data_IF_084810062307
#
_entry.id   IF_084810062307
#
_cell.length_a   1.000
_cell.length_b   1.000
_cell.length_c   1.000
_cell.angle_alpha   90.00
_cell.angle_beta   90.00
_cell.angle_gamma   90.00
#
_symmetry.space_group_name_H-M   'P 1'
#
loop_
_entity.id
_entity.type
_entity.pdbx_description
1 polymer ?
#
# COMPACT_ATOMS: atom_id res chain seq x y z
N UNK A 1 4.79 -18.59 -9.00
CA UNK A 1 5.54 -18.84 -7.99
C UNK A 1 5.25 -17.27 -7.49
N UNK A 2 6.22 -16.37 -7.69
CA UNK A 2 6.14 -14.90 -7.08
C UNK A 2 5.20 -14.38 -7.26
N UNK A 3 4.46 -13.98 -8.20
CA UNK A 3 2.84 -13.68 -7.97
C UNK A 3 2.14 -14.41 -7.05
N UNK A 4 2.07 -15.29 -6.99
CA UNK A 4 0.76 -16.41 -6.16
C UNK A 4 2.08 -16.01 -4.38
N UNK A 5 2.72 -16.15 -4.35
CA UNK A 5 3.47 -15.48 -3.22
C UNK A 5 3.23 -14.03 -2.65
N UNK A 6 3.21 -13.02 -3.34
CA UNK A 6 2.74 -11.88 -3.30
C UNK A 6 1.39 -11.51 -3.14
N UNK A 7 0.36 -11.66 -3.55
CA UNK A 7 -0.85 -11.98 -3.26
C UNK A 7 -1.78 -12.71 -2.28
N UNK A 8 -0.63 -13.93 -1.67
CA UNK A 8 -1.01 -14.74 -0.73
C UNK A 8 -0.58 -13.95 0.47
N UNK A 9 0.64 -13.03 0.70
CA UNK A 9 0.59 -12.25 1.46
C UNK A 9 -0.20 -11.06 1.55
N UNK A 10 -0.79 -10.85 0.22
CA UNK A 10 -1.87 -9.15 0.39
C UNK A 10 -3.10 -9.75 0.65
N UNK A 11 -3.24 -11.39 1.07
CA UNK A 11 -4.44 -11.80 0.73
C UNK A 11 -4.54 -11.62 2.66
N UNK A 12 -3.23 -12.28 3.28
CA UNK A 12 -3.43 -12.38 4.65
C UNK A 12 -3.13 -11.07 5.16
N UNK A 13 -2.62 -9.96 5.09
CA UNK A 13 -2.62 -8.77 5.30
C UNK A 13 -4.08 -8.47 5.39
N UNK A 14 -5.02 -8.70 4.12
CA UNK A 14 -6.75 -8.37 4.20
C UNK A 14 -7.50 -9.00 5.29
N UNK A 15 -7.34 -10.04 5.83
CA UNK A 15 -7.61 -10.51 6.70
C UNK A 15 -6.79 -10.26 7.91
N UNK A 16 -5.78 -9.61 8.10
CA UNK A 16 -5.42 -9.58 9.71
C UNK A 16 -6.11 -8.04 9.73
N UNK A 17 -6.31 -7.54 8.90
CA UNK A 17 -6.84 -6.01 9.29
C UNK A 17 -8.97 -6.22 9.37
N UNK A 18 -9.00 -6.89 8.88
CA UNK A 18 -10.40 -7.46 9.04
C UNK A 18 -10.68 -8.17 10.80
N UNK A 19 -9.59 -9.17 10.78
CA UNK A 19 -9.87 -9.51 12.40
C UNK A 19 -9.21 -8.44 13.58
N UNK A 20 -8.30 -7.42 13.19
CA UNK A 20 -8.05 -6.32 14.65
C UNK A 20 -9.60 -5.37 14.46
N UNK A 21 -10.37 -5.09 13.03
CA UNK A 21 -11.38 -4.85 13.37
C UNK A 21 -12.76 -5.34 13.75
N UNK A 22 -12.52 -6.39 13.62
CA UNK A 22 -13.29 -7.68 14.31
C UNK A 22 -13.10 -7.75 15.97
N UNK A 23 -11.93 -8.19 16.10
CA UNK A 23 -11.63 -7.99 17.68
C UNK A 23 -11.12 -6.56 18.48
N UNK A 24 -11.75 -5.30 17.98
CA UNK A 24 -11.50 -4.11 18.22
C UNK A 24 -11.34 -4.04 19.86
N UNK A 25 -11.86 -4.75 20.63
CA UNK A 25 -12.46 -4.55 22.10
C UNK A 25 -11.19 -5.14 23.14
N UNK A 26 -10.72 -5.95 21.84
CA UNK A 26 -9.72 -6.67 22.68
C UNK A 26 -7.89 -5.78 22.89
N UNK A 27 -8.08 -4.50 22.30
CA UNK A 27 -6.66 -3.89 21.66
C UNK A 27 -7.14 -2.37 22.43
N UNK A 28 -6.07 -1.87 23.16
CA UNK A 28 -6.08 -0.82 23.01
C UNK A 28 -6.21 0.33 21.67
N UNK A 29 -7.01 1.44 22.19
CA UNK A 29 -7.01 2.32 20.56
C UNK A 29 -5.58 2.15 19.77
N UNK A 30 -4.19 2.75 20.63
CA UNK A 30 -2.97 2.68 20.27
C UNK A 30 -2.42 1.72 19.55
N UNK A 31 -2.67 0.05 20.17
CA UNK A 31 -2.58 -0.95 19.94
C UNK A 31 -3.37 -1.11 18.40
N UNK A 32 -4.54 -1.09 18.43
CA UNK A 32 -5.00 -0.98 17.15
C UNK A 32 -4.61 0.04 16.04
N UNK A 33 -4.37 0.80 16.20
CA UNK A 33 -4.24 1.91 15.51
C UNK A 33 -2.56 1.30 14.77
N UNK A 34 -1.33 1.08 15.94
CA UNK A 34 0.16 0.51 15.34
C UNK A 34 -0.21 -0.71 14.66
N UNK A 35 -0.93 -1.43 15.12
CA UNK A 35 -1.22 -2.89 14.21
C UNK A 35 -1.87 -2.57 13.14
N UNK A 36 -2.63 -1.92 12.92
CA UNK A 36 -3.78 -1.72 11.55
C UNK A 36 -2.12 -1.17 10.79
N UNK A 37 -1.40 0.22 11.15
CA UNK A 37 -0.26 0.78 10.03
C UNK A 37 0.50 0.00 9.98
N UNK A 38 1.30 -1.31 10.68
CA UNK A 38 2.03 -2.04 10.33
C UNK A 38 1.26 -3.13 9.16
N UNK A 39 0.42 -3.63 9.38
CA UNK A 39 -0.16 -4.65 8.46
C UNK A 39 -0.76 -4.00 7.16
N UNK A 40 -0.84 -2.20 7.06
CA UNK A 40 -1.05 -1.48 5.94
C UNK A 40 0.10 -1.27 5.13
N UNK A 41 1.35 -1.51 5.78
CA UNK A 41 2.56 -1.07 5.53
C UNK A 41 2.92 -2.52 4.35
N UNK A 42 3.18 -3.30 5.36
CA UNK A 42 3.18 -4.64 4.56
C UNK A 42 2.07 -5.01 3.23
N UNK A 43 0.90 -4.76 3.47
CA UNK A 43 -0.08 -4.71 2.26
C UNK A 43 1.21 -4.31 0.71
N UNK A 44 1.01 -2.66 1.71
CA UNK A 44 1.46 -1.62 0.34
C UNK A 44 2.83 -1.83 -0.51
N UNK A 45 3.69 -2.47 0.69
CA UNK A 45 5.00 -3.15 -0.30
C UNK A 45 4.92 -4.26 -0.96
N UNK A 46 3.70 -5.16 -0.43
CA UNK A 46 3.57 -6.11 -1.53
C UNK A 46 2.81 -5.51 -2.87
N UNK A 47 2.17 -4.56 -2.99
CA UNK A 47 1.71 -4.08 -4.18
C UNK A 47 2.65 -3.31 -4.89
N UNK A 48 3.44 -2.51 -4.03
CA UNK A 48 4.61 -2.01 -4.82
C UNK A 48 5.49 -3.19 -5.24
N UNK A 49 5.98 -4.38 -4.82
CA UNK A 49 6.30 -5.36 -5.84
C UNK A 49 6.04 -6.06 -6.95
N UNK A 50 5.32 -5.76 -6.45
CA UNK A 50 3.79 -6.55 -7.69
C UNK A 50 3.77 -5.48 -9.06
N UNK A 51 3.21 -4.03 -8.44
CA UNK A 51 3.69 -3.23 -9.21
C UNK A 51 4.84 -3.27 -10.36
N UNK A 52 5.82 -3.69 -9.44
CA UNK A 52 7.43 -3.00 -9.99
C UNK A 52 7.56 -4.31 -11.38
N UNK A 53 7.23 -5.70 -10.97
CA UNK A 53 7.17 -6.65 -11.85
C UNK A 53 6.77 -7.07 -12.71
N UNK A 54 4.84 -6.68 -12.64
CA UNK A 54 4.32 -6.33 -13.20
C UNK A 54 3.08 -5.29 -13.81
N UNK A 55 3.54 -4.65 -13.61
CA UNK A 55 2.70 -3.24 -13.60
C UNK A 55 1.51 -3.21 -13.15
N UNK A 56 0.45 -3.56 -14.68
CA UNK A 56 -0.91 -3.28 -14.10
C UNK A 56 -1.14 -4.43 -13.32
N UNK A 57 -1.53 -4.47 -12.17
CA UNK A 57 -2.27 -5.28 -11.00
C UNK A 57 -3.32 -5.35 -10.57
N UNK A 58 -4.52 -6.41 -10.35
CA UNK A 58 -5.62 -5.90 -9.52
C UNK A 58 -4.89 -5.46 -8.14
N UNK A 59 -6.02 -4.86 -7.93
CA UNK A 59 -6.05 -4.01 -6.36
C UNK A 59 -7.12 -4.77 -5.26
N UNK A 60 -7.00 -5.75 -4.69
CA UNK A 60 -8.16 -6.24 -3.89
C UNK A 60 -7.82 -6.15 -2.10
N UNK A 61 -8.55 -5.45 -1.55
CA UNK A 61 -8.56 -4.76 -0.11
C UNK A 61 -9.09 -5.75 0.99
N UNK A 62 -10.41 -6.61 0.57
CA UNK A 62 -10.91 -7.56 1.07
C UNK A 62 -10.40 -8.67 1.35
N UNK A 63 -10.66 -9.94 2.02
CA UNK A 63 -10.50 -10.99 2.36
C UNK A 63 -11.70 -11.97 2.14
N UNK A 64 -12.99 -11.42 2.03
CA UNK A 64 -14.33 -11.83 2.75
C UNK A 64 -15.12 -11.34 1.22
N UNK A 65 -16.49 -11.68 1.36
CA UNK A 65 -17.63 -11.55 0.62
C UNK A 65 -18.01 -10.06 0.97
N UNK A 66 -17.91 -9.18 -0.33
CA UNK A 66 -18.99 -8.12 -0.88
C UNK A 66 -18.54 -6.89 0.13
N UNK A 67 -16.85 -6.65 0.87
CA UNK A 67 -16.47 -5.38 0.87
C UNK A 67 -16.49 -4.15 0.08
N UNK A 68 -17.15 -3.72 -0.74
CA UNK A 68 -16.66 -2.84 -1.89
C UNK A 68 -16.12 -1.38 -1.08
N UNK A 69 -15.10 -1.45 -0.56
CA UNK A 69 -13.97 -0.44 -0.30
C UNK A 69 -13.79 0.75 -1.57
N UNK A 70 -14.39 1.77 -1.29
CA UNK A 70 -14.22 2.84 -2.03
C UNK A 70 -13.20 3.86 -1.14
N UNK A 71 -11.55 3.12 -1.53
CA UNK A 71 -10.64 4.13 -0.67
C UNK A 71 -10.60 5.59 -1.10
N UNK A 72 -10.18 6.04 0.12
CA UNK A 72 -10.24 7.71 0.13
C UNK A 72 -9.16 8.15 -0.67
N UNK A 73 -9.07 7.37 -1.86
CA UNK A 73 -7.92 7.79 -3.70
C UNK A 73 -9.10 7.44 -4.35
N UNK A 74 -10.36 7.00 -4.17
CA UNK A 74 -11.52 6.66 -5.52
C UNK A 74 -10.98 5.79 -5.95
N UNK A 75 -9.92 4.31 -5.28
CA UNK A 75 -9.94 3.48 -6.84
C UNK A 75 -11.02 2.47 -6.37
N UNK A 76 -11.82 1.72 -7.33
CA UNK A 76 -12.79 1.10 -6.98
C UNK A 76 -12.44 -0.57 -6.81
N UNK A 77 -12.51 -1.06 -5.62
CA UNK A 77 -12.17 -2.43 -5.16
C UNK A 77 -13.15 -3.58 -5.71
N UNK A 78 -12.88 -4.09 -6.41
CA UNK A 78 -14.13 -5.55 -6.56
C UNK A 78 -13.98 -6.31 -5.25
N UNK A 79 -15.28 -6.55 -5.33
CA UNK A 79 -15.39 -8.01 -4.41
C UNK A 79 -14.98 -9.54 -4.68
N UNK A 80 -14.41 -10.37 -4.07
CA UNK A 80 -14.61 -11.69 -4.11
C UNK A 80 -14.78 -12.63 -5.02
N UNK A 81 -16.50 -12.20 -5.19
CA UNK A 81 -17.34 -12.77 -5.94
C UNK A 81 -17.20 -12.11 -7.21
N UNK A 82 -16.86 -10.58 -7.68
CA UNK A 82 -17.16 -10.55 -9.36
C UNK A 82 -16.09 -11.24 -9.75
N UNK A 83 -16.51 -11.42 -11.22
CA UNK A 83 -15.99 -11.50 -12.60
C UNK A 83 -15.03 -11.00 -12.76
N UNK A 84 -15.28 -9.40 -12.25
CA UNK A 84 -14.39 -8.31 -13.39
C UNK A 84 -13.45 -8.34 -12.12
N UNK A 85 -12.55 -9.29 -10.91
CA UNK A 85 -11.86 -9.29 -9.76
C UNK A 85 -10.80 -9.38 -9.88
N UNK A 86 -10.55 -9.90 -11.46
CA UNK A 86 -8.55 -9.66 -12.34
C UNK A 86 -8.72 -8.63 -13.10
N UNK A 87 -9.68 -7.54 -12.57
CA UNK A 87 -9.79 -6.24 -13.54
C UNK A 87 -8.47 -6.01 -13.10
N UNK A 88 -7.52 -5.43 -14.09
CA UNK A 88 -6.35 -4.99 -14.20
C UNK A 88 -6.30 -3.87 -13.79
N UNK A 89 -5.82 -2.98 -12.67
CA UNK A 89 -5.79 -1.44 -12.26
C UNK A 89 -4.37 -0.47 -12.96
N UNK A 90 -4.76 0.49 -13.51
CA UNK A 90 -3.35 1.04 -14.29
C UNK A 90 -2.29 1.57 -13.11
N UNK A 91 -1.23 0.96 -13.58
CA UNK A 91 0.17 1.37 -12.78
C UNK A 91 -0.05 2.97 -11.92
N UNK A 92 -0.98 4.00 -12.60
CA UNK A 92 -0.56 5.08 -11.64
C UNK A 92 -1.88 4.60 -10.80
N UNK A 93 -3.23 4.14 -10.67
CA UNK A 93 -3.89 4.02 -9.72
C UNK A 93 -3.17 2.91 -8.79
N UNK A 94 -2.23 2.02 -8.87
CA UNK A 94 -1.48 1.27 -7.86
C UNK A 94 -0.96 1.94 -7.14
N UNK A 95 -0.08 2.69 -7.79
CA UNK A 95 0.76 4.03 -7.38
C UNK A 95 0.21 4.71 -6.29
N UNK A 96 -1.13 5.45 -6.62
CA UNK A 96 -1.79 6.54 -5.54
C UNK A 96 -2.36 5.46 -4.33
N UNK A 97 -2.69 4.42 -4.47
CA UNK A 97 -2.99 3.38 -3.75
C UNK A 97 -1.75 3.04 -2.66
N UNK A 98 -1.08 2.45 -3.14
CA UNK A 98 0.38 2.59 -2.20
C UNK A 98 0.58 3.66 -1.94
N UNK A 99 0.90 4.72 -1.95
CA UNK A 99 1.08 5.82 -1.43
C UNK A 99 0.31 6.39 -0.58
N UNK A 100 -0.98 6.24 -0.59
CA UNK A 100 -1.56 6.79 -0.01
C UNK A 100 -2.05 5.43 1.46
N UNK A 101 -1.95 4.09 1.40
CA UNK A 101 -1.78 3.33 1.91
C UNK A 101 -0.27 3.81 2.91
N UNK A 102 0.69 3.65 2.76
CA UNK A 102 2.05 4.17 3.62
C UNK A 102 1.77 5.78 3.93
N UNK A 103 1.09 6.73 3.65
CA UNK A 103 1.09 7.91 4.43
C UNK A 103 -0.15 8.07 5.24
N UNK A 104 -1.12 6.85 5.27
CA UNK A 104 -1.89 6.95 6.27
C UNK A 104 -1.37 6.08 7.47
N UNK A 105 -0.49 5.16 7.17
CA UNK A 105 0.18 4.52 8.42
C UNK A 105 1.22 5.31 8.84
N UNK A 106 1.79 5.95 8.34
CA UNK A 106 2.93 6.87 8.74
C UNK A 106 2.78 6.96 10.45
N UNK A 107 1.68 8.34 10.79
CA UNK A 107 1.64 8.61 11.93
C UNK A 107 1.29 7.84 13.31
N UNK A 108 1.04 6.38 12.98
CA UNK A 108 0.68 5.09 14.12
C UNK A 108 1.91 4.21 14.18
N UNK A 109 3.08 4.53 13.41
CA UNK A 109 4.63 3.60 13.76
C UNK A 109 5.49 4.52 14.37
N UNK A 110 6.42 3.85 14.99
CA UNK A 110 7.14 4.04 15.76
C UNK A 110 8.32 4.99 15.21
N UNK A 111 9.01 6.24 15.60
CA UNK A 111 9.93 6.99 15.01
C UNK A 111 11.20 6.49 14.60
N UNK A 112 11.53 5.53 15.61
CA UNK A 112 13.07 4.90 15.28
C UNK A 112 12.88 3.69 15.81
N UNK A 113 14.50 2.56 15.69
CA UNK A 113 14.57 1.29 16.06
C UNK A 113 15.41 1.68 17.57
N UNK A 114 16.13 3.14 17.85
CA UNK A 114 17.24 2.74 19.05
C UNK A 114 17.04 3.17 20.07
N UNK A 115 15.71 3.48 20.42
CA UNK A 115 14.85 3.76 21.76
C UNK A 115 15.33 2.52 22.64
N UNK A 116 14.49 1.19 21.89
CA UNK A 116 14.12 0.05 21.91
C UNK A 116 14.39 -1.12 20.98
N UNK A 117 15.42 -1.21 20.49
CA UNK A 117 15.57 -2.12 19.47
C UNK A 117 15.21 -3.39 19.92
N UNK A 118 15.47 -4.01 21.01
CA UNK A 118 14.56 -5.88 21.21
C UNK A 118 13.12 -5.73 21.12
N UNK A 119 12.64 -4.36 20.79
CA UNK A 119 10.71 -4.24 20.64
C UNK A 119 10.50 -4.21 19.59
N UNK A 120 11.36 -3.26 18.43
CA UNK A 120 11.36 -2.80 17.47
C UNK A 120 11.64 -3.42 16.17
N UNK A 121 12.74 -4.47 16.64
CA UNK A 121 13.44 -4.86 15.17
C UNK A 121 12.68 -5.74 14.67
N UNK A 122 12.73 -6.05 13.65
CA UNK A 122 11.92 -6.45 12.67
C UNK A 122 10.64 -6.14 12.36
N UNK A 123 10.07 -5.20 13.06
CA UNK A 123 8.69 -4.66 12.73
C UNK A 123 8.78 -3.17 12.08
N UNK A 124 8.00 -3.19 11.20
CA UNK A 124 7.73 -1.40 10.56
C UNK A 124 7.46 -0.11 11.70
N UNK A 125 8.38 0.53 11.13
CA UNK A 125 8.86 1.86 11.60
C UNK A 125 8.66 2.45 10.12
N UNK A 126 8.52 4.03 11.02
CA UNK A 126 8.44 5.32 10.10
C UNK A 126 9.75 5.24 9.14
N UNK A 127 11.28 5.42 9.28
CA UNK A 127 12.25 5.31 8.75
C UNK A 127 11.56 3.88 7.00
N UNK A 128 11.20 3.44 7.42
CA UNK A 128 11.08 2.38 6.25
C UNK A 128 10.02 2.68 5.64
N UNK A 129 8.76 3.46 5.63
CA UNK A 129 7.51 4.31 5.64
C UNK A 129 8.67 4.92 4.64
N UNK A 130 9.11 6.45 5.17
CA UNK A 130 9.76 7.39 4.74
C UNK A 130 10.50 7.22 3.54
N UNK A 131 11.08 5.86 3.74
CA UNK A 131 12.32 4.74 2.20
C UNK A 131 11.66 4.35 1.45
N UNK A 132 10.40 3.76 1.88
CA UNK A 132 9.33 3.34 0.64
C UNK A 132 8.44 4.86 0.07
N UNK A 133 8.56 5.84 0.15
CA UNK A 133 7.77 6.93 -0.06
C UNK A 133 8.55 7.63 -0.87
N UNK A 134 10.04 7.90 -0.35
CA UNK A 134 11.18 8.65 -1.12
C UNK A 134 11.51 7.56 -2.68
N UNK A 135 11.40 6.46 -2.20
CA UNK A 135 11.14 4.96 -4.23
C UNK A 135 10.15 5.70 -4.77
N UNK A 136 9.26 5.31 -3.95
CA UNK A 136 7.61 5.98 -5.01
C UNK A 136 8.11 7.12 -5.74
N UNK A 137 8.36 8.31 -4.85
CA UNK A 137 8.25 9.73 -5.62
C UNK A 137 9.63 9.96 -6.35
N UNK A 138 10.49 9.11 -6.04
CA UNK A 138 11.77 9.30 -7.23
C UNK A 138 11.76 8.61 -8.58
N UNK A 139 10.72 7.41 -8.23
CA UNK A 139 10.08 6.98 -9.99
C UNK A 139 8.70 7.12 -10.18
N UNK A 140 7.77 8.20 -9.98
CA UNK A 140 6.69 8.59 -9.69
C UNK A 140 6.26 8.90 -11.41
N UNK A 141 7.16 9.46 -11.84
CA UNK A 141 7.05 10.21 -13.73
C UNK A 141 6.80 8.41 -14.12
N UNK A 142 7.20 7.12 -13.92
CA UNK A 142 7.54 5.80 -14.67
C UNK A 142 6.00 5.72 -14.27
N UNK A 143 5.44 5.96 -12.31
CA UNK A 143 4.84 5.43 -12.15
C UNK A 143 3.50 5.53 -12.85
N UNK A 144 3.08 6.92 -12.84
CA UNK A 144 2.13 7.27 -13.11
C UNK A 144 1.75 7.87 -14.86
N UNK A 145 2.42 6.87 -15.51
CA UNK A 145 2.42 7.07 -17.12
C UNK A 145 1.39 5.30 -17.39
N UNK A 146 0.16 6.02 -17.64
CA UNK A 146 -0.16 4.81 -18.43
C UNK A 146 -0.43 4.17 -20.29
N UNK A 147 0.30 5.02 -20.65
CA UNK A 147 0.42 4.73 -22.30
C UNK A 147 1.41 3.86 -22.43
N UNK A 148 0.62 2.36 -22.80
CA UNK A 148 1.59 1.52 -22.69
C UNK A 148 2.28 1.20 -24.04
N UNK A 149 1.27 1.77 -25.29
CA UNK A 149 1.62 1.83 -26.61
C UNK A 149 2.35 2.49 -27.59
N UNK A 150 3.27 3.52 -26.64
CA UNK A 150 3.92 4.64 -27.18
C UNK A 150 5.47 3.58 -26.75
N UNK A 151 5.77 2.68 -26.39
CA UNK A 151 7.15 2.13 -25.77
C UNK A 151 8.39 3.07 -25.33
N UNK A 152 9.29 2.54 -24.64
CA UNK A 152 10.16 3.31 -23.71
C UNK A 152 10.80 4.30 -24.42
N UNK A 153 10.39 4.72 -25.63
CA UNK A 153 11.22 5.46 -26.56
C UNK A 153 10.72 6.75 -26.65
N UNK A 154 9.45 6.65 -26.67
CA UNK A 154 8.94 8.20 -26.53
C UNK A 154 8.15 8.93 -25.50
N UNK A 155 8.89 8.60 -23.90
CA UNK A 155 8.06 8.63 -22.89
C UNK A 155 8.30 10.27 -22.59
N UNK A 156 6.71 10.65 -22.74
CA UNK A 156 6.62 12.38 -22.23
C UNK A 156 7.35 12.36 -20.98
N UNK A 157 8.14 13.64 -21.33
CA UNK A 157 8.90 14.58 -19.87
C UNK A 157 7.38 14.65 -18.92
N UNK A 158 7.92 13.64 -18.01
CA UNK A 158 7.20 13.84 -16.75
C UNK A 158 6.34 15.07 -16.45
N UNK A 159 5.23 15.35 -16.03
CA UNK A 159 4.84 15.91 -15.41
C UNK A 159 4.92 16.25 -13.76
N UNK A 160 5.55 17.58 -13.16
CA UNK A 160 6.07 17.46 -12.21
C UNK A 160 5.14 16.80 -11.16
N UNK A 161 5.44 15.77 -10.44
CA UNK A 161 4.37 15.49 -9.50
C UNK A 161 4.86 16.10 -8.20
N UNK A 162 3.77 16.70 -7.87
CA UNK A 162 3.75 17.28 -6.24
C UNK A 162 3.07 16.25 -4.94
N UNK A 163 4.32 15.78 -4.12
CA UNK A 163 3.73 15.18 -3.58
C UNK A 163 3.40 16.16 -1.85
N UNK A 164 2.59 16.06 -0.77
CA UNK A 164 3.21 16.30 0.23
C UNK A 164 2.90 14.97 1.10
N UNK A 165 4.36 15.65 1.65
CA UNK A 165 3.81 14.52 2.89
C UNK A 165 3.91 14.79 4.24
N UNK A 166 2.55 14.61 5.14
CA UNK A 166 2.81 15.28 6.16
C UNK A 166 3.85 14.84 6.94
N UNK A 167 4.86 15.53 7.67
CA UNK A 167 5.75 15.03 8.93
C UNK A 167 4.78 15.10 10.04
N UNK A 168 5.47 14.18 11.02
CA UNK A 168 4.71 14.24 12.71
C UNK A 168 4.58 15.64 12.94
N UNK A 169 5.40 16.33 12.72
CA UNK A 169 5.69 18.05 13.27
C UNK A 169 4.75 19.35 12.82
N UNK A 170 4.17 18.86 11.84
CA UNK A 170 3.28 19.64 10.94
C UNK A 170 3.26 20.03 9.25
#
# INVERSE_FOLDING_TARGET
AVWSHLYQVIGKANQSLDIIDYKSDLLSVNQKDQFKAEVRAIRAMMYYEAMELFGRIPVILSSGEAAIYEAASGIAVASLTDVNLCAQSERSEVFRFIFSELQQALPYLPNEHSANAGVYEGRITQPVINFLLAKLAFNAEIYTFDDWTRGYKKRPKGKKIHFVVQTADG
#
